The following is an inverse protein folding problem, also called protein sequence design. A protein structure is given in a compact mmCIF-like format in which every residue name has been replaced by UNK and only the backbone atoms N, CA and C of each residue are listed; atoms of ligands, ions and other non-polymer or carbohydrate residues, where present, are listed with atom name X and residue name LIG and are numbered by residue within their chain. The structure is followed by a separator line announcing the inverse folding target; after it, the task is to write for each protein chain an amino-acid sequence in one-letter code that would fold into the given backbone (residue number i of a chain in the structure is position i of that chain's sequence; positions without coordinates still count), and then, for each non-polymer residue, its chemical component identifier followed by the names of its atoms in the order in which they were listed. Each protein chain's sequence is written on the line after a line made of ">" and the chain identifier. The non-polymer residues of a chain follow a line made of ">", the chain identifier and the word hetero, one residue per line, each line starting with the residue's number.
data_IF_013963030726
#
_entry.id   IF_013963030726
#
_cell.length_a   1.000
_cell.length_b   1.000
_cell.length_c   1.000
_cell.angle_alpha   90.00
_cell.angle_beta   90.00
_cell.angle_gamma   90.00
#
_symmetry.space_group_name_H-M   'P 1'
#
loop_
_entity.id
_entity.type
_entity.pdbx_description
1 polymer ?
#
# COMPACT_ATOMS: atom_id res chain seq x y z
N UNK A 1 -3.22 22.90 60.06
CA UNK A 1 -2.02 22.02 60.29
C UNK A 1 -1.68 21.18 59.20
N UNK A 2 -0.38 21.47 59.03
CA UNK A 2 0.88 20.95 57.79
C UNK A 2 0.86 19.59 58.07
N UNK A 3 1.00 18.46 58.07
CA UNK A 3 1.25 17.18 57.89
C UNK A 3 2.73 17.33 57.28
N UNK A 4 3.67 17.41 57.67
CA UNK A 4 5.02 17.28 57.41
C UNK A 4 5.15 15.79 57.15
N UNK A 5 5.41 15.72 55.73
CA UNK A 5 5.80 14.20 55.05
C UNK A 5 6.97 13.76 55.10
N UNK A 6 8.06 13.06 56.27
CA UNK A 6 8.75 12.59 56.58
C UNK A 6 9.29 11.53 55.82
N UNK A 7 9.95 11.75 54.61
CA UNK A 7 10.42 10.98 53.13
C UNK A 7 11.71 10.39 53.60
N UNK A 8 11.39 9.14 53.89
CA UNK A 8 12.92 8.49 54.00
C UNK A 8 13.38 8.00 53.00
N UNK A 9 14.96 8.34 53.07
CA UNK A 9 15.98 8.09 51.97
C UNK A 9 15.44 7.06 51.11
N UNK A 10 15.03 5.91 51.72
CA UNK A 10 14.62 4.56 50.96
C UNK A 10 13.08 4.56 50.60
N UNK A 11 12.29 5.37 50.84
CA UNK A 11 10.89 5.61 49.97
C UNK A 11 11.44 7.25 48.93
N UNK A 12 12.50 7.44 49.05
CA UNK A 12 12.48 8.14 47.62
C UNK A 12 13.30 7.44 46.32
N UNK A 13 14.25 6.61 47.05
CA UNK A 13 15.35 5.87 46.31
C UNK A 13 13.87 4.88 45.42
N UNK A 14 13.19 3.85 46.45
CA UNK A 14 12.01 3.25 45.83
C UNK A 14 10.72 3.54 45.00
N UNK A 15 11.10 5.14 45.07
CA UNK A 15 9.71 6.25 43.76
C UNK A 15 10.80 6.22 42.47
N UNK A 16 12.22 6.94 42.71
CA UNK A 16 12.80 6.76 41.63
C UNK A 16 13.24 5.67 40.89
N UNK A 17 13.24 4.36 41.53
CA UNK A 17 13.07 3.04 41.10
C UNK A 17 11.88 2.59 40.21
N UNK A 18 10.90 2.93 40.67
CA UNK A 18 9.41 2.69 40.19
C UNK A 18 8.90 3.36 38.73
N UNK A 19 9.52 4.66 39.05
CA UNK A 19 8.90 5.96 38.08
C UNK A 19 9.81 5.42 36.82
N UNK A 20 11.41 4.87 36.98
CA UNK A 20 12.46 4.87 35.83
C UNK A 20 11.63 3.31 35.11
N UNK A 21 10.96 2.47 35.68
CA UNK A 21 10.69 0.96 35.36
C UNK A 21 9.31 1.12 34.56
N UNK A 22 8.49 2.63 35.02
CA UNK A 22 7.11 3.33 34.45
C UNK A 22 7.36 3.54 33.00
N UNK A 23 8.81 4.33 33.25
CA UNK A 23 8.60 4.89 31.48
C UNK A 23 9.19 4.30 30.91
N UNK A 24 10.18 3.45 31.50
CA UNK A 24 10.60 2.23 30.62
C UNK A 24 9.67 1.48 29.55
N UNK A 25 8.86 0.81 30.58
CA UNK A 25 7.63 0.29 30.00
C UNK A 25 6.51 1.19 28.86
N UNK A 26 6.19 2.32 29.61
CA UNK A 26 5.53 3.36 28.36
C UNK A 26 6.64 2.97 27.07
N UNK A 27 8.06 3.40 27.26
CA UNK A 27 8.45 3.96 26.24
C UNK A 27 8.68 2.34 24.80
N UNK A 28 8.51 1.63 25.59
CA UNK A 28 8.71 -0.18 25.24
C UNK A 28 7.09 -0.24 24.36
N UNK A 29 6.13 0.04 25.37
CA UNK A 29 4.67 0.15 24.75
C UNK A 29 4.82 1.03 23.98
N UNK A 30 5.14 1.99 24.07
CA UNK A 30 5.36 3.21 22.71
C UNK A 30 5.99 2.79 21.30
N UNK A 31 6.74 2.24 22.07
CA UNK A 31 7.71 1.42 20.77
C UNK A 31 7.10 0.61 20.31
N UNK A 32 6.76 -0.57 20.62
CA UNK A 32 6.41 -1.79 20.18
C UNK A 32 4.38 -1.80 19.71
N UNK A 33 3.82 -0.63 20.27
CA UNK A 33 2.40 -0.82 20.62
C UNK A 33 1.87 0.66 20.39
N UNK A 34 2.55 1.74 20.22
CA UNK A 34 2.22 2.92 20.00
C UNK A 34 2.62 3.14 18.50
N UNK A 35 2.21 2.28 17.39
CA UNK A 35 1.56 2.65 16.19
C UNK A 35 0.74 1.47 15.76
N UNK A 36 0.18 1.02 16.46
CA UNK A 36 -1.45 0.28 15.87
C UNK A 36 -1.65 1.49 15.16
N UNK A 37 -1.30 1.24 13.44
CA UNK A 37 -1.56 1.54 12.10
C UNK A 37 -0.59 2.11 11.32
N UNK A 38 -0.14 1.30 10.35
CA UNK A 38 1.05 1.59 9.11
C UNK A 38 1.87 1.22 9.95
N UNK A 39 2.76 -0.25 9.97
CA UNK A 39 4.29 -0.43 9.01
C UNK A 39 4.53 0.02 7.59
N UNK A 40 3.11 1.10 7.37
CA UNK A 40 3.83 1.35 5.75
C UNK A 40 5.17 2.70 6.02
N UNK A 41 4.78 3.16 6.81
CA UNK A 41 6.19 4.77 7.23
C UNK A 41 7.79 3.96 6.82
N UNK A 42 8.26 2.71 6.87
CA UNK A 42 9.29 2.15 6.40
C UNK A 42 9.60 1.44 5.12
N UNK A 43 8.21 0.97 4.48
CA UNK A 43 8.24 -0.05 3.50
C UNK A 43 7.84 0.07 2.59
N UNK A 44 7.01 1.19 1.94
CA UNK A 44 6.43 1.58 0.95
C UNK A 44 6.18 2.43 0.40
N UNK A 45 6.34 4.10 1.36
CA UNK A 45 5.40 5.22 1.77
C UNK A 45 5.22 5.94 0.00
N UNK A 46 6.28 5.84 -0.97
CA UNK A 46 6.30 6.77 -1.43
C UNK A 46 5.95 5.94 -3.61
N UNK A 47 6.01 4.49 -3.31
CA UNK A 47 5.40 3.79 -4.64
C UNK A 47 4.11 3.33 -4.41
N UNK A 48 3.55 3.08 -3.13
CA UNK A 48 2.26 2.56 -3.00
C UNK A 48 1.03 2.88 -3.67
N UNK A 49 1.23 4.45 -3.99
CA UNK A 49 0.38 5.03 -4.65
C UNK A 49 0.33 4.59 -6.28
N UNK A 50 1.54 4.35 -6.83
CA UNK A 50 2.46 3.90 -8.19
C UNK A 50 1.95 2.23 -8.75
N UNK A 51 2.10 1.57 -7.51
CA UNK A 51 1.67 0.18 -7.74
C UNK A 51 0.32 0.37 -7.38
N UNK A 52 -0.15 0.35 -6.65
CA UNK A 52 -1.84 0.29 -6.94
C UNK A 52 -2.20 1.18 -8.13
N UNK A 53 -2.11 1.96 -8.78
CA UNK A 53 -2.52 2.24 -10.43
C UNK A 53 -1.89 1.09 -11.02
N UNK A 54 -1.13 0.67 -11.09
CA UNK A 54 -0.19 -0.36 -11.89
C UNK A 54 -1.18 -1.79 -12.17
N UNK A 55 -1.11 -2.28 -10.43
CA UNK A 55 -2.29 -2.82 -10.54
C UNK A 55 -3.53 -3.14 -10.84
N UNK A 56 -3.90 -2.13 -10.46
CA UNK A 56 -5.38 -1.93 -10.94
C UNK A 56 -5.57 -1.62 -12.65
N UNK A 57 -4.29 -1.49 -13.24
CA UNK A 57 -4.42 -1.19 -14.79
C UNK A 57 -4.22 -2.67 -15.42
N UNK A 58 -3.55 -3.12 -14.93
CA UNK A 58 -3.21 -4.82 -14.92
C UNK A 58 -4.21 -5.75 -14.83
N UNK A 59 -5.23 -5.31 -13.82
CA UNK A 59 -6.26 -6.17 -13.48
C UNK A 59 -7.16 -5.83 -14.55
N UNK A 60 -7.24 -4.97 -15.51
CA UNK A 60 -8.47 -4.63 -16.87
C UNK A 60 -8.57 -5.96 -17.27
N UNK A 61 -9.42 -6.75 -17.50
CA UNK A 61 -9.84 -7.74 -18.57
C UNK A 61 -9.75 -7.42 -19.77
N UNK A 62 -9.02 -7.42 -20.10
CA UNK A 62 -8.59 -7.81 -22.26
C UNK A 62 -8.92 -9.28 -22.55
N UNK A 63 -10.17 -9.86 -21.87
CA UNK A 63 -10.43 -11.03 -22.96
C UNK A 63 -9.31 -12.41 -22.63
N UNK A 64 -8.04 -11.92 -22.00
CA UNK A 64 -6.55 -12.75 -22.45
C UNK A 64 -5.95 -13.00 -24.12
N UNK A 65 -6.53 -11.91 -24.43
CA UNK A 65 -5.84 -11.55 -26.31
C UNK A 65 -5.61 -9.69 -26.59
N UNK A 66 -4.89 -9.31 -25.54
CA UNK A 66 -4.82 -7.89 -24.86
C UNK A 66 -4.10 -7.77 -23.94
N UNK A 67 -3.57 -6.47 -23.26
CA UNK A 67 -3.20 -5.56 -22.43
C UNK A 67 -3.25 -4.52 -21.94
N UNK A 68 -3.56 -4.27 -21.31
CA UNK A 68 -4.15 -2.41 -20.70
C UNK A 68 -2.85 -2.32 -20.01
N UNK A 69 -2.18 -0.19 -20.83
CA UNK A 69 -1.32 0.36 -20.43
C UNK A 69 -1.72 1.33 -19.56
N UNK A 70 -0.78 2.02 -18.35
CA UNK A 70 -1.02 3.15 -17.36
C UNK A 70 -1.62 4.43 -18.29
N UNK A 71 0.15 4.09 -19.40
CA UNK A 71 -0.22 4.85 -20.39
C UNK A 71 -0.91 5.27 -21.58
N UNK A 72 -2.06 3.81 -21.39
CA UNK A 72 -2.62 3.73 -23.02
C UNK A 72 -3.45 5.10 -22.99
N UNK A 73 -4.20 4.58 -24.19
CA UNK A 73 -5.41 5.38 -24.92
C UNK A 73 -6.73 5.27 -24.18
N UNK A 74 -7.02 7.16 -23.44
CA UNK A 74 -8.28 7.22 -22.79
C UNK A 74 -9.25 7.44 -23.48
N UNK A 75 -10.35 6.76 -24.18
CA UNK A 75 -11.59 7.19 -24.59
C UNK A 75 -12.33 7.85 -24.15
N UNK A 76 -13.08 9.07 -24.80
CA UNK A 76 -13.78 9.83 -23.98
C UNK A 76 -15.05 9.49 -23.05
N UNK A 77 -14.96 10.18 -21.81
CA UNK A 77 -15.80 9.93 -20.96
C UNK A 77 -15.70 8.38 -20.12
N UNK A 78 -14.24 7.42 -20.81
CA UNK A 78 -13.70 6.30 -19.86
C UNK A 78 -13.10 6.89 -18.81
N UNK A 79 -12.77 6.08 -17.63
CA UNK A 79 -11.76 6.46 -16.46
C UNK A 79 -10.77 5.66 -16.48
N UNK A 80 -10.62 4.64 -17.44
CA UNK A 80 -9.59 3.80 -17.52
C UNK A 80 -9.17 3.20 -18.85
N UNK A 81 -8.03 2.87 -19.34
CA UNK A 81 -7.57 2.80 -20.79
C UNK A 81 -8.07 1.76 -21.74
N UNK A 82 -8.20 1.65 -22.65
CA UNK A 82 -8.22 0.96 -23.96
C UNK A 82 -7.34 -0.31 -23.42
N UNK A 83 -7.78 -1.47 -23.72
CA UNK A 83 -6.94 -2.79 -24.06
C UNK A 83 -6.07 -2.41 -25.25
N UNK A 84 -4.85 -2.56 -25.25
CA UNK A 84 -3.96 -3.12 -26.62
C UNK A 84 -4.19 -4.54 -27.08
N UNK A 85 -4.49 -4.99 -28.10
CA UNK A 85 -4.96 -5.96 -28.33
C UNK A 85 -3.93 -6.67 -29.22
N UNK A 86 -4.05 -8.51 -29.40
CA UNK A 86 -2.97 -8.86 -29.81
C UNK A 86 -3.48 -8.90 -31.12
N UNK A 87 -2.43 -9.21 -32.31
CA UNK A 87 -2.96 -9.53 -33.70
C UNK A 87 -4.02 -9.59 -33.87
N UNK A 88 -5.01 -9.62 -34.92
CA UNK A 88 -6.25 -10.31 -35.46
C UNK A 88 -7.24 -9.81 -34.04
N UNK A 89 -7.11 -9.62 -33.13
CA UNK A 89 -8.32 -9.54 -32.15
C UNK A 89 -9.01 -8.39 -32.49
N UNK A 90 -10.09 -7.09 -31.71
CA UNK A 90 -10.43 -6.69 -32.11
C UNK A 90 -11.53 -6.32 -30.82
N UNK A 91 -12.48 -5.35 -30.33
CA UNK A 91 -13.09 -4.92 -29.82
C UNK A 91 -12.76 -4.07 -28.48
N UNK A 92 -13.53 -3.65 -27.56
CA UNK A 92 -13.13 -2.82 -26.45
C UNK A 92 -12.33 -3.77 -24.78
N UNK A 93 -12.28 -5.23 -25.28
CA UNK A 93 -11.67 -6.25 -24.43
C UNK A 93 -10.75 -6.89 -25.18
N UNK A 94 -10.85 -6.77 -26.52
CA UNK A 94 -9.93 -7.54 -27.10
C UNK A 94 -10.87 -9.16 -27.66
N UNK A 95 -11.67 -9.25 -27.29
CA UNK A 95 -12.84 -10.68 -27.40
C UNK A 95 -12.97 -10.87 -28.78
N UNK A 96 -13.06 -9.77 -29.81
CA UNK A 96 -13.61 -10.11 -31.07
C UNK A 96 -12.30 -10.63 -32.24
N UNK A 97 -12.31 -11.58 -32.61
CA UNK A 97 -11.27 -12.65 -33.35
C UNK A 97 -11.91 -12.07 -34.90
N UNK A 98 -10.68 -11.41 -35.73
CA UNK A 98 -10.68 -11.10 -37.05
C UNK A 98 -10.57 -12.28 -37.96
N UNK A 99 -11.52 -13.13 -38.54
CA UNK A 99 -11.04 -14.59 -39.08
C UNK A 99 -10.44 -14.16 -40.19
N UNK A 100 -10.16 -12.97 -41.13
CA UNK A 100 -9.90 -12.48 -42.37
C UNK A 100 -8.16 -11.97 -41.99
N UNK A 101 -8.03 -11.49 -41.09
CA UNK A 101 -7.19 -11.25 -40.40
C UNK A 101 -5.67 -12.37 -41.02
N UNK A 102 -4.25 -11.48 -41.31
CA UNK A 102 -3.31 -12.39 -41.83
C UNK A 102 -2.01 -12.51 -40.48
N UNK A 103 -2.05 -13.49 -39.71
CA UNK A 103 -1.45 -13.92 -38.99
C UNK A 103 -0.02 -13.72 -38.92
N UNK A 104 0.47 -12.42 -38.55
CA UNK A 104 2.01 -12.11 -38.18
C UNK A 104 2.96 -12.72 -37.12
N UNK A 105 3.55 -13.73 -37.75
CA UNK A 105 4.87 -14.43 -37.16
C UNK A 105 6.50 -14.48 -37.15
N UNK A 106 6.07 -13.09 -38.00
CA UNK A 106 7.94 -12.50 -37.56
C UNK A 106 7.80 -12.69 -36.65
N UNK A 107 9.31 -13.27 -36.28
CA UNK A 107 9.83 -13.28 -34.93
C UNK A 107 11.21 -12.00 -35.06
#
# INVERSE_FOLDING_TARGET
>A
MAKKINISSNHVLRLLASSSIILNLFFIWNWYGGTGGEWDYYYLSWSKRAAAEAEAVAAIPCSGHGTAYLDGLVLDGSKVPVCECNTCYGGTDCSQLDLHCVVNSDR
#
